data_IF_491799202666
#
_entry.id   IF_491799202666
#
_cell.length_a   1.000
_cell.length_b   1.000
_cell.length_c   1.000
_cell.angle_alpha   90.00
_cell.angle_beta   90.00
_cell.angle_gamma   90.00
#
_symmetry.space_group_name_H-M   'P 1'
#
loop_
_entity.id
_entity.type
_entity.pdbx_description
1 polymer ?
#
# COMPACT_ATOMS: atom_id res chain seq x y z
N UNK A 1 -13.52 -63.42 -7.24
CA UNK A 1 -14.35 -64.47 -5.89
C UNK A 1 -12.94 -64.58 -5.05
N UNK A 2 -13.05 -64.45 -3.75
CA UNK A 2 -11.97 -64.32 -2.34
C UNK A 2 -12.00 -62.67 -2.07
N UNK A 3 -12.26 -62.23 -1.38
CA UNK A 3 -12.95 -62.61 -0.25
C UNK A 3 -11.62 -62.57 1.22
N UNK A 4 -11.72 -61.51 1.42
CA UNK A 4 -10.39 -61.89 2.91
C UNK A 4 -11.69 -61.06 3.79
N UNK A 5 -11.85 -61.77 5.21
CA UNK A 5 -12.79 -60.96 5.88
C UNK A 5 -11.40 -61.42 7.19
N UNK A 6 -11.60 -60.02 8.05
CA UNK A 6 -11.52 -59.90 9.73
C UNK A 6 -11.27 -58.88 10.21
N UNK A 7 -12.40 -58.19 10.64
CA UNK A 7 -12.95 -57.97 11.93
C UNK A 7 -11.97 -57.43 12.71
N UNK A 8 -13.01 -55.87 13.30
CA UNK A 8 -12.44 -55.36 14.94
C UNK A 8 -11.60 -54.69 15.20
N UNK A 9 -11.97 -53.36 15.73
CA UNK A 9 -11.89 -53.21 16.98
C UNK A 9 -13.00 -51.22 16.95
N UNK A 10 -13.91 -51.53 17.71
CA UNK A 10 -14.78 -50.62 17.77
C UNK A 10 -14.19 -49.54 18.88
N UNK A 11 -13.82 -48.28 19.21
CA UNK A 11 -13.85 -47.50 20.26
C UNK A 11 -14.40 -46.32 19.90
N UNK A 12 -15.15 -45.99 20.56
CA UNK A 12 -15.92 -44.75 20.74
C UNK A 12 -14.92 -43.69 21.15
N UNK A 13 -14.77 -42.96 20.02
CA UNK A 13 -14.31 -41.27 20.70
C UNK A 13 -15.88 -40.24 20.44
N UNK A 14 -16.55 -40.36 21.75
CA UNK A 14 -17.84 -39.20 21.73
C UNK A 14 -16.53 -38.13 22.00
N UNK A 15 -16.55 -37.00 20.77
CA UNK A 15 -15.82 -35.83 21.15
C UNK A 15 -16.60 -34.88 20.46
N UNK A 16 -17.17 -33.68 21.41
CA UNK A 16 -18.50 -33.01 21.28
C UNK A 16 -18.32 -32.36 20.29
N UNK A 17 -19.49 -31.62 19.63
CA UNK A 17 -20.07 -30.39 18.86
C UNK A 17 -20.31 -29.88 19.62
N UNK A 18 -19.67 -28.55 20.02
CA UNK A 18 -20.71 -27.35 21.11
C UNK A 18 -19.51 -26.52 22.07
N UNK A 19 -17.93 -25.99 21.24
CA UNK A 19 -16.98 -25.34 21.71
C UNK A 19 -17.24 -24.03 21.85
N UNK A 20 -17.96 -23.28 22.12
CA UNK A 20 -17.46 -21.65 22.55
C UNK A 20 -16.10 -21.50 22.33
N UNK A 21 -15.77 -20.82 21.51
CA UNK A 21 -14.41 -20.30 21.47
C UNK A 21 -14.09 -19.29 22.94
N UNK A 22 -15.19 -18.71 23.56
CA UNK A 22 -14.68 -17.72 24.62
C UNK A 22 -14.00 -18.55 25.73
N UNK A 23 -13.35 -19.82 25.76
CA UNK A 23 -12.89 -20.27 26.96
C UNK A 23 -10.94 -20.89 26.71
N UNK A 24 -10.75 -19.89 25.74
CA UNK A 24 -9.69 -20.29 25.39
C UNK A 24 -8.30 -18.70 26.41
N UNK A 25 -8.37 -19.20 27.53
CA UNK A 25 -7.57 -17.98 28.42
C UNK A 25 -8.16 -17.58 29.89
N UNK A 26 -8.95 -18.36 30.14
CA UNK A 26 -9.31 -18.52 32.09
C UNK A 26 -8.24 -18.66 33.02
N UNK A 27 -7.06 -19.19 32.54
CA UNK A 27 -6.31 -20.13 33.42
C UNK A 27 -5.70 -18.87 34.69
N UNK A 28 -5.50 -17.51 33.91
CA UNK A 28 -4.77 -16.62 34.56
C UNK A 28 -5.69 -15.40 35.13
N UNK A 29 -6.78 -15.45 35.58
CA UNK A 29 -7.97 -14.99 35.99
C UNK A 29 -7.56 -15.03 37.85
N UNK A 30 -7.27 -13.70 38.25
CA UNK A 30 -7.24 -13.47 39.70
C UNK A 30 -8.44 -13.84 39.97
N UNK A 31 -8.67 -14.85 41.68
CA UNK A 31 -9.84 -14.49 42.03
C UNK A 31 -11.02 -13.24 42.49
N UNK A 32 -10.13 -12.39 42.46
CA UNK A 32 -10.44 -11.06 42.38
C UNK A 32 -11.25 -10.13 41.42
N UNK A 33 -11.28 -10.69 40.11
CA UNK A 33 -11.07 -10.12 38.87
C UNK A 33 -12.87 -10.47 38.86
N UNK A 34 -13.92 -9.19 38.53
CA UNK A 34 -15.38 -9.11 38.19
C UNK A 34 -15.33 -10.31 37.15
N UNK A 35 -17.00 -10.33 36.65
CA UNK A 35 -17.25 -11.16 35.30
C UNK A 35 -16.98 -10.54 34.51
N UNK A 36 -16.22 -10.96 33.70
CA UNK A 36 -15.77 -9.99 31.96
C UNK A 36 -16.93 -9.56 30.88
N UNK A 37 -17.19 -8.64 30.51
CA UNK A 37 -18.52 -7.87 29.63
C UNK A 37 -17.84 -7.36 28.75
N UNK A 38 -18.67 -6.96 27.56
CA UNK A 38 -18.34 -6.31 26.05
C UNK A 38 -18.86 -4.62 26.21
N UNK A 39 -17.84 -4.00 25.79
CA UNK A 39 -18.16 -2.49 25.69
C UNK A 39 -18.07 -2.80 23.94
N UNK A 40 -18.99 -1.71 23.32
CA UNK A 40 -19.03 -1.45 22.38
C UNK A 40 -18.69 0.03 22.01
N UNK A 41 -17.76 0.18 21.32
CA UNK A 41 -17.31 2.22 21.23
C UNK A 41 -17.71 2.43 19.68
N UNK A 42 -18.56 3.36 19.91
CA UNK A 42 -18.64 3.98 18.49
C UNK A 42 -18.14 5.39 17.81
N UNK A 43 -17.27 5.12 17.18
CA UNK A 43 -16.41 6.55 16.59
C UNK A 43 -17.01 7.63 16.38
N UNK A 44 -16.31 9.03 17.37
CA UNK A 44 -16.81 10.23 17.23
C UNK A 44 -16.89 10.82 15.99
N UNK A 45 -15.73 10.59 15.21
CA UNK A 45 -15.51 10.67 13.56
C UNK A 45 -15.12 10.05 12.70
N UNK A 46 -16.21 9.93 11.44
CA UNK A 46 -15.19 8.54 10.42
C UNK A 46 -15.34 9.35 9.38
N UNK A 47 -14.00 9.73 8.46
CA UNK A 47 -13.90 10.71 7.80
C UNK A 47 -12.23 10.11 6.70
N UNK A 48 -12.56 11.41 5.79
CA UNK A 48 -11.30 10.81 4.94
C UNK A 48 -10.51 11.59 5.58
N UNK A 49 -8.95 11.91 5.76
CA UNK A 49 -7.83 12.32 5.94
C UNK A 49 -7.71 13.64 5.17
N UNK A 50 -7.61 15.11 5.31
CA UNK A 50 -6.93 15.92 4.13
C UNK A 50 -5.60 15.63 3.78
N UNK A 51 -4.61 14.21 4.32
CA UNK A 51 -3.56 14.41 3.88
C UNK A 51 -3.74 13.56 2.93
N UNK A 52 -3.03 13.35 2.09
CA UNK A 52 -2.58 12.50 0.82
C UNK A 52 -1.64 11.43 1.34
N UNK A 53 -1.47 10.14 0.75
CA UNK A 53 -1.15 9.07 1.02
C UNK A 53 0.11 9.20 0.63
N UNK A 54 0.99 7.84 1.09
CA UNK A 54 2.49 7.98 0.98
C UNK A 54 2.52 6.96 -0.24
N UNK A 55 3.20 7.31 -1.53
CA UNK A 55 3.18 6.36 -2.41
C UNK A 55 4.99 6.36 -2.48
N UNK A 56 5.92 7.15 -2.30
CA UNK A 56 7.28 7.19 -2.31
C UNK A 56 7.91 5.36 -1.93
N UNK A 57 8.49 4.87 -2.38
CA UNK A 57 9.68 3.89 -2.31
C UNK A 57 10.93 3.85 -1.96
N UNK A 58 11.85 2.99 -1.07
CA UNK A 58 13.11 2.89 -1.22
C UNK A 58 13.92 1.63 -1.34
N UNK A 59 14.08 0.88 -1.75
CA UNK A 59 14.78 -0.45 -2.18
C UNK A 59 15.98 -0.84 -1.15
N UNK A 60 16.52 0.52 -0.34
CA UNK A 60 17.90 -0.20 0.41
C UNK A 60 18.68 -1.27 -0.72
N UNK A 61 18.86 -1.33 -1.31
CA UNK A 61 20.03 -2.28 -1.70
C UNK A 61 21.37 -2.19 -1.47
N UNK A 62 21.31 -1.00 -1.40
CA UNK A 62 23.17 -0.93 -1.11
C UNK A 62 23.41 -0.81 1.04
N UNK A 63 22.38 -0.67 1.35
CA UNK A 63 22.37 -0.34 2.76
C UNK A 63 22.06 -1.57 3.99
N UNK A 64 21.74 -2.59 3.47
CA UNK A 64 21.09 -3.80 4.05
C UNK A 64 20.01 -3.91 4.61
N UNK A 65 19.07 -2.26 4.11
CA UNK A 65 17.99 -1.78 5.03
C UNK A 65 16.79 -2.35 4.10
N UNK A 66 15.89 -2.93 5.18
CA UNK A 66 14.62 -3.67 4.82
C UNK A 66 14.26 -2.14 3.92
N UNK A 67 13.65 -2.83 2.63
CA UNK A 67 12.66 -1.91 1.75
C UNK A 67 11.99 -1.04 2.96
N UNK A 68 11.45 0.04 2.02
CA UNK A 68 10.94 1.03 3.50
C UNK A 68 9.82 1.60 1.73
N UNK A 69 8.42 1.39 1.88
CA UNK A 69 7.61 2.10 1.33
C UNK A 69 6.89 1.28 -0.22
N UNK A 70 6.64 1.84 -1.00
CA UNK A 70 5.91 1.46 -2.24
C UNK A 70 7.09 0.23 -3.44
N UNK A 71 6.49 -0.40 -3.56
CA UNK A 71 7.32 -1.62 -4.47
C UNK A 71 6.80 -1.58 -5.96
N UNK A 72 5.93 -0.38 -6.25
CA UNK A 72 5.68 -0.36 -7.29
C UNK A 72 5.60 0.84 -8.18
N UNK A 73 5.61 2.27 -9.15
CA UNK A 73 5.26 3.72 -9.49
C UNK A 73 3.98 3.02 -10.49
N UNK A 74 3.12 4.50 -10.50
CA UNK A 74 1.72 4.06 -11.40
C UNK A 74 2.30 5.56 -12.10
N UNK A 75 1.89 5.36 -13.48
CA UNK A 75 1.67 6.29 -14.54
C UNK A 75 0.72 5.81 -15.43
N UNK A 76 -0.24 7.45 -15.74
CA UNK A 76 -1.39 7.38 -16.53
C UNK A 76 -2.17 8.44 -15.94
N UNK A 77 -3.78 7.95 -16.88
CA UNK A 77 -4.69 8.75 -16.34
C UNK A 77 -6.21 8.00 -16.65
N UNK A 78 -6.78 7.83 -16.31
CA UNK A 78 -7.95 7.23 -16.18
C UNK A 78 -9.37 7.80 -15.98
N UNK A 79 -10.37 7.79 -16.88
CA UNK A 79 -11.94 8.45 -16.91
C UNK A 79 -12.61 7.16 -16.10
N UNK A 80 -12.70 7.00 -14.81
CA UNK A 80 -13.28 5.90 -14.36
C UNK A 80 -14.77 6.19 -14.24
N UNK A 81 -15.59 5.63 -15.00
CA UNK A 81 -17.02 6.42 -14.82
C UNK A 81 -17.67 6.02 -13.56
N UNK A 82 -17.27 5.73 -12.61
CA UNK A 82 -17.56 5.54 -11.15
C UNK A 82 -16.99 6.34 -10.04
N UNK A 83 -15.79 6.49 -9.87
CA UNK A 83 -14.99 7.20 -9.78
C UNK A 83 -14.45 8.46 -10.07
N UNK A 84 -14.76 8.78 -11.21
CA UNK A 84 -13.82 9.91 -12.12
C UNK A 84 -12.54 10.13 -12.54
N UNK A 85 -12.34 10.83 -12.52
CA UNK A 85 -10.43 11.09 -13.59
C UNK A 85 -9.72 10.61 -12.06
N UNK A 86 -8.51 9.90 -12.25
CA UNK A 86 -7.73 9.86 -11.70
C UNK A 86 -6.39 9.67 -12.89
N UNK A 87 -5.51 10.14 -12.32
CA UNK A 87 -3.90 10.35 -12.78
C UNK A 87 -3.20 10.38 -12.21
N UNK A 88 -1.45 9.27 -12.41
CA UNK A 88 -1.07 8.79 -11.61
C UNK A 88 0.13 9.35 -12.57
N UNK A 89 1.66 10.39 -11.92
CA UNK A 89 2.74 10.17 -12.56
C UNK A 89 3.97 9.43 -12.02
N UNK A 90 4.60 8.81 -12.66
CA UNK A 90 5.72 7.75 -12.23
C UNK A 90 6.89 8.81 -11.92
N UNK A 91 7.96 8.08 -10.94
CA UNK A 91 9.03 8.59 -11.11
C UNK A 91 9.72 7.56 -10.52
N UNK A 92 11.40 7.63 -10.79
CA UNK A 92 12.01 6.44 -10.71
C UNK A 92 13.51 6.77 -10.54
N UNK A 93 14.33 6.32 -9.65
CA UNK A 93 15.72 6.69 -9.65
C UNK A 93 16.49 5.87 -9.26
N UNK A 94 18.35 5.78 -9.78
CA UNK A 94 18.63 4.55 -9.94
C UNK A 94 19.82 4.66 -9.19
N UNK A 95 20.80 3.27 -8.80
CA UNK A 95 21.79 2.84 -8.21
C UNK A 95 22.91 1.98 -8.74
N UNK A 96 23.62 2.60 -8.82
CA UNK A 96 24.97 1.47 -9.16
C UNK A 96 25.30 0.68 -8.24
N UNK A 97 25.23 -0.79 -8.63
CA UNK A 97 25.25 -1.66 -7.16
C UNK A 97 26.49 -2.56 -7.55
N UNK A 98 26.87 -2.86 -8.84
CA UNK A 98 28.37 -3.29 -8.89
C UNK A 98 29.39 -1.56 -9.65
N UNK A 99 30.72 -1.42 -9.27
CA UNK A 99 31.69 -0.68 -9.41
C UNK A 99 31.78 -0.85 -11.07
N UNK A 100 31.68 -0.08 -12.12
CA UNK A 100 31.63 -0.11 -13.30
C UNK A 100 33.29 -0.36 -13.68
N UNK A 101 34.00 -1.43 -14.64
CA UNK A 101 35.26 -1.73 -14.81
C UNK A 101 36.23 -0.58 -15.69
N UNK A 102 37.47 -0.27 -15.48
CA UNK A 102 38.18 0.42 -16.00
C UNK A 102 37.58 0.56 -17.67
N UNK A 103 37.49 -0.37 -18.30
CA UNK A 103 36.89 -0.32 -19.92
C UNK A 103 36.27 0.24 -20.14
N UNK A 104 34.51 -0.09 -19.24
CA UNK A 104 33.56 0.06 -19.43
C UNK A 104 33.74 2.00 -19.21
N UNK A 105 34.59 2.53 -17.96
CA UNK A 105 34.84 3.92 -17.78
C UNK A 105 35.77 4.56 -18.66
N UNK A 106 35.87 4.21 -19.57
CA UNK A 106 36.89 4.72 -20.71
C UNK A 106 36.39 4.28 -21.99
N UNK A 107 35.59 3.65 -22.04
CA UNK A 107 34.29 3.60 -23.78
C UNK A 107 33.61 4.66 -23.68
N UNK A 108 33.06 4.49 -24.56
CA UNK A 108 31.84 5.50 -25.30
C UNK A 108 30.81 4.81 -25.28
N UNK A 109 29.83 5.15 -24.48
CA UNK A 109 28.02 4.94 -24.29
C UNK A 109 28.10 4.59 -25.59
N UNK A 110 27.25 3.60 -26.27
CA UNK A 110 26.77 3.25 -27.34
C UNK A 110 25.14 2.87 -27.92
N UNK A 111 24.89 2.59 -26.13
CA UNK A 111 23.35 2.32 -26.13
C UNK A 111 22.60 2.56 -24.89
N UNK A 112 21.79 2.93 -24.28
CA UNK A 112 20.73 3.24 -22.74
C UNK A 112 19.33 2.58 -23.19
N UNK A 113 19.04 1.40 -22.10
CA UNK A 113 18.17 0.47 -22.54
C UNK A 113 17.27 0.46 -20.82
N UNK A 114 16.26 1.77 -20.74
CA UNK A 114 15.74 1.69 -19.51
C UNK A 114 14.29 0.19 -19.70
N UNK A 115 15.29 -0.69 -18.87
CA UNK A 115 13.80 -1.93 -19.03
C UNK A 115 12.96 -1.64 -17.55
N UNK A 116 11.17 -2.03 -17.59
CA UNK A 116 10.47 -1.45 -17.06
C UNK A 116 9.56 -2.79 -16.60
N UNK A 117 9.40 -3.59 -15.61
CA UNK A 117 8.01 -4.92 -15.73
C UNK A 117 7.14 -3.98 -15.30
N UNK A 118 6.12 -4.55 -16.03
CA UNK A 118 4.19 -4.21 -15.51
C UNK A 118 3.97 -4.73 -15.47
N UNK A 119 3.05 -4.56 -13.97
CA UNK A 119 2.54 -5.81 -13.36
C UNK A 119 1.57 -5.28 -12.52
N UNK A 120 0.93 -4.38 -12.75
CA UNK A 120 -0.44 -3.24 -12.73
C UNK A 120 -0.99 -2.36 -13.94
N UNK A 121 -2.89 -2.71 -13.83
CA UNK A 121 -3.53 -2.05 -14.45
C UNK A 121 -4.53 -1.96 -13.74
N UNK A 122 -5.28 0.04 -13.77
CA UNK A 122 -6.42 0.26 -13.44
C UNK A 122 -6.67 1.14 -14.73
N UNK A 123 -7.87 0.91 -15.71
CA UNK A 123 -8.51 1.35 -16.51
C UNK A 123 -8.89 0.62 -17.81
N UNK A 124 -9.05 1.22 -18.83
CA UNK A 124 -9.28 0.27 -20.33
C UNK A 124 -7.42 -0.46 -20.62
N UNK A 125 -7.74 -1.64 -20.74
CA UNK A 125 -6.79 -3.00 -21.16
C UNK A 125 -6.66 -3.13 -22.40
N UNK A 126 -7.93 -2.42 -23.73
CA UNK A 126 -7.82 -3.10 -25.08
C UNK A 126 -6.87 -1.59 -25.73
N UNK A 127 -6.76 -0.87 -25.37
CA UNK A 127 -6.20 0.55 -26.12
C UNK A 127 -4.92 1.02 -25.36
N UNK A 128 -3.61 1.17 -26.04
CA UNK A 128 -2.37 1.05 -25.36
C UNK A 128 -2.62 2.77 -24.92
N UNK A 129 -1.85 3.04 -24.04
CA UNK A 129 -1.41 4.23 -23.22
C UNK A 129 -0.25 5.03 -23.55
N UNK A 130 -0.33 5.92 -24.07
CA UNK A 130 1.03 6.50 -24.33
C UNK A 130 1.62 7.83 -23.43
N UNK A 131 3.30 7.72 -23.12
CA UNK A 131 3.70 8.41 -22.32
C UNK A 131 4.92 9.32 -22.59
N UNK A 132 4.93 10.13 -21.99
CA UNK A 132 6.00 11.04 -22.16
C UNK A 132 7.58 10.57 -20.83
N UNK A 133 8.64 10.48 -21.41
CA UNK A 133 9.30 10.44 -20.52
C UNK A 133 10.05 11.46 -20.79
N UNK A 134 10.73 11.96 -19.88
CA UNK A 134 11.79 13.54 -19.06
C UNK A 134 12.68 13.17 -18.01
N UNK A 135 13.80 13.93 -18.30
CA UNK A 135 14.57 13.68 -16.72
C UNK A 135 13.95 14.54 -15.76
N UNK A 136 14.58 14.18 -14.80
CA UNK A 136 14.23 14.73 -13.23
C UNK A 136 15.78 15.76 -13.08
N UNK A 137 15.48 17.23 -12.80
CA UNK A 137 16.48 18.00 -12.67
C UNK A 137 17.53 17.96 -11.13
N UNK A 138 16.56 17.57 -10.66
CA UNK A 138 17.17 18.31 -8.78
C UNK A 138 17.20 16.85 -7.84
N UNK A 139 18.30 16.28 -7.32
CA UNK A 139 17.73 15.46 -6.94
C UNK A 139 16.47 15.48 -5.61
N UNK A 140 16.28 13.85 -5.22
CA UNK A 140 15.01 13.77 -4.34
C UNK A 140 15.44 12.80 -3.68
N UNK A 141 14.26 12.14 -2.84
CA UNK A 141 14.27 11.48 -1.57
C UNK A 141 13.17 10.59 -1.76
N UNK A 142 12.77 9.21 -1.52
CA UNK A 142 11.69 8.37 -2.31
C UNK A 142 10.86 8.26 -0.62
N UNK A 143 11.83 8.53 0.69
CA UNK A 143 11.41 8.14 1.92
C UNK A 143 10.58 8.90 2.86
N UNK A 144 9.36 8.68 2.88
CA UNK A 144 8.48 9.03 3.45
C UNK A 144 7.71 10.18 2.28
N UNK A 145 7.80 9.98 1.50
CA UNK A 145 7.22 10.96 0.75
C UNK A 145 5.56 10.58 0.09
N UNK A 146 4.62 11.86 -0.12
CA UNK A 146 3.64 11.86 0.05
C UNK A 146 2.92 11.79 -2.09
N UNK A 147 2.03 11.34 -2.40
CA UNK A 147 1.36 11.42 -3.58
C UNK A 147 1.29 12.55 -3.85
N UNK A 148 1.42 13.96 -2.99
CA UNK A 148 0.78 15.06 -3.87
C UNK A 148 2.18 16.15 -3.77
N UNK A 149 3.39 15.14 -4.25
CA UNK A 149 4.63 15.53 -4.37
C UNK A 149 4.96 16.49 -5.25
N UNK A 150 5.67 17.79 -5.42
CA UNK A 150 6.06 17.88 -6.94
C UNK A 150 7.56 17.98 -7.19
N UNK A 151 8.23 17.35 -7.96
CA UNK A 151 9.66 17.52 -8.21
C UNK A 151 9.65 18.42 -9.71
N UNK A 152 10.82 18.62 -10.04
CA UNK A 152 11.65 19.80 -10.82
C UNK A 152 11.57 19.02 -11.63
N UNK A 153 10.34 19.15 -12.98
CA UNK A 153 10.78 17.92 -14.16
C UNK A 153 11.83 18.85 -15.21
N UNK A 154 12.55 18.24 -15.72
CA UNK A 154 13.68 18.43 -16.96
C UNK A 154 12.55 18.33 -18.34
N UNK A 155 13.85 18.44 -19.33
CA UNK A 155 13.57 18.50 -20.38
C UNK A 155 12.81 17.05 -20.84
N UNK A 156 11.58 17.15 -21.65
CA UNK A 156 11.27 16.05 -22.59
C UNK A 156 12.69 14.91 -23.44
N UNK A 157 12.95 13.82 -23.39
CA UNK A 157 13.21 12.76 -23.90
C UNK A 157 12.85 12.21 -25.39
N UNK A 158 11.51 11.43 -24.47
CA UNK A 158 10.59 11.00 -25.35
C UNK A 158 9.51 10.62 -25.61
N UNK A 159 8.60 9.93 -26.36
CA UNK A 159 7.38 9.90 -26.52
C UNK A 159 7.25 8.01 -26.06
N UNK A 160 6.76 7.09 -25.68
CA UNK A 160 6.62 5.79 -24.99
C UNK A 160 5.43 5.39 -25.22
N UNK A 161 4.87 4.15 -26.41
CA UNK A 161 3.68 3.11 -25.84
C UNK A 161 3.65 2.28 -25.27
N UNK A 162 3.07 1.96 -24.44
CA UNK A 162 2.95 1.09 -23.78
C UNK A 162 1.49 0.37 -23.74
N UNK A 163 1.87 -1.02 -24.21
CA UNK A 163 0.53 -1.94 -23.77
C UNK A 163 0.25 -2.59 -22.88
N UNK A 164 -1.28 -2.10 -22.35
CA UNK A 164 -1.44 -2.76 -20.71
C UNK A 164 -1.34 -3.61 -20.65
N UNK A 165 -1.37 -4.99 -21.88
CA UNK A 165 -0.82 -5.78 -21.30
C UNK A 165 0.30 -6.59 -21.69
N UNK A 166 1.37 -6.24 -21.73
CA UNK A 166 2.71 -6.57 -21.78
C UNK A 166 3.05 -6.55 -20.67
N UNK A 167 3.97 -7.57 -20.30
CA UNK A 167 4.68 -7.90 -18.78
C UNK A 167 5.29 -7.25 -18.65
N UNK A 168 6.50 -6.87 -19.40
CA UNK A 168 7.94 -5.96 -20.00
C UNK A 168 8.00 -4.78 -21.04
N UNK A 169 8.60 -3.84 -20.75
CA UNK A 169 8.76 -2.79 -21.91
C UNK A 169 10.14 -2.06 -21.29
N UNK A 170 10.92 -2.02 -23.02
CA UNK A 170 12.52 -2.19 -23.13
C UNK A 170 12.04 -0.58 -23.91
N UNK A 171 12.87 -0.08 -23.41
CA UNK A 171 12.63 1.83 -24.05
C UNK A 171 14.27 1.79 -24.64
N UNK A 172 14.36 1.74 -25.52
CA UNK A 172 15.89 2.12 -26.44
C UNK A 172 16.05 3.90 -26.11
N UNK A 173 16.58 4.43 -25.29
CA UNK A 173 17.13 5.70 -25.07
C UNK A 173 17.47 6.35 -26.48
N UNK A 174 16.94 7.66 -26.75
CA UNK A 174 17.77 8.26 -28.22
C UNK A 174 19.46 8.43 -28.23
N UNK A 175 19.89 8.38 -29.92
CA UNK A 175 21.24 8.50 -29.40
C UNK A 175 21.94 10.11 -29.03
N UNK A 176 20.86 11.18 -29.19
CA UNK A 176 21.17 12.46 -29.08
C UNK A 176 21.31 12.65 -27.60
N UNK A 177 20.62 12.12 -26.72
CA UNK A 177 20.26 11.91 -25.49
C UNK A 177 21.73 11.31 -24.65
N UNK A 178 21.40 10.19 -25.35
CA UNK A 178 22.89 9.12 -24.96
C UNK A 178 24.10 9.69 -25.54
N UNK A 179 24.39 10.57 -26.18
CA UNK A 179 25.77 11.16 -26.57
C UNK A 179 25.69 12.68 -25.77
N UNK A 180 24.50 13.13 -25.37
CA UNK A 180 25.03 14.31 -24.31
C UNK A 180 25.37 13.62 -22.81
N UNK A 181 24.80 12.49 -22.51
CA UNK A 181 24.85 12.32 -20.90
C UNK A 181 26.05 11.26 -21.12
N UNK A 182 26.66 10.80 -22.01
CA UNK A 182 27.76 10.22 -22.31
C UNK A 182 29.02 10.13 -21.23
N UNK A 183 29.23 11.57 -20.64
CA UNK A 183 30.35 11.46 -19.62
C UNK A 183 29.63 11.12 -17.96
N UNK A 184 27.72 11.49 -17.43
CA UNK A 184 27.18 11.05 -16.76
C UNK A 184 27.03 10.04 -16.59
N UNK A 185 26.80 9.50 -17.17
CA UNK A 185 26.54 7.76 -17.25
C UNK A 185 27.84 6.86 -17.39
N UNK A 186 28.74 7.09 -17.29
CA UNK A 186 30.36 6.93 -17.03
C UNK A 186 30.87 7.17 -15.79
N UNK A 187 30.10 7.81 -15.35
CA UNK A 187 30.74 8.60 -14.14
C UNK A 187 30.89 8.21 -12.90
N UNK A 188 31.32 7.55 -11.71
CA UNK A 188 31.30 6.95 -10.43
C UNK A 188 30.54 7.92 -9.43
N UNK A 189 30.13 9.09 -10.06
CA UNK A 189 29.20 9.72 -9.18
C UNK A 189 27.70 9.67 -9.45
N UNK A 190 27.73 8.33 -10.47
CA UNK A 190 26.40 8.39 -11.56
C UNK A 190 24.95 8.41 -10.46
N UNK A 191 25.37 7.92 -9.59
CA UNK A 191 24.10 7.50 -8.53
C UNK A 191 23.87 8.84 -7.36
N UNK A 192 24.82 9.80 -7.49
CA UNK A 192 24.76 11.43 -7.28
C UNK A 192 24.09 12.22 -7.97
N UNK A 193 24.41 12.30 -9.26
CA UNK A 193 24.27 13.08 -10.41
C UNK A 193 23.11 12.63 -11.14
N UNK A 194 23.20 11.52 -11.27
CA UNK A 194 22.12 11.37 -12.02
C UNK A 194 20.28 11.30 -11.22
N UNK A 195 19.41 11.67 -11.80
CA UNK A 195 18.13 12.33 -10.69
C UNK A 195 17.27 11.07 -10.99
N UNK A 196 17.43 10.56 -12.09
CA UNK A 196 16.35 9.78 -12.47
C UNK A 196 15.62 10.18 -13.88
N UNK A 197 14.47 9.54 -13.90
CA UNK A 197 13.07 9.75 -14.71
C UNK A 197 11.64 10.28 -14.07
N UNK A 198 10.92 11.22 -15.13
CA UNK A 198 10.06 11.14 -14.85
C UNK A 198 8.46 10.70 -16.10
N UNK A 199 7.91 9.94 -15.99
CA UNK A 199 6.65 9.36 -16.56
C UNK A 199 5.63 9.93 -16.38
N UNK A 200 5.11 10.85 -17.81
CA UNK A 200 3.23 11.35 -17.25
C UNK A 200 2.55 11.32 -18.76
N UNK A 201 1.29 10.58 -18.83
CA UNK A 201 0.21 10.48 -19.87
C UNK A 201 0.27 11.44 -21.15
N UNK A 202 0.13 11.12 -22.37
CA UNK A 202 -0.25 11.88 -23.31
C UNK A 202 -1.10 11.70 -23.74
N UNK A 203 -1.66 10.09 -24.01
CA UNK A 203 -2.37 9.65 -24.46
C UNK A 203 -3.02 8.11 -24.27
N UNK A 204 -4.58 7.79 -23.23
CA UNK A 204 -4.45 6.43 -23.33
C UNK A 204 -5.90 6.47 -22.58
N UNK A 205 -6.62 5.71 -21.44
CA UNK A 205 -7.81 5.54 -20.91
C UNK A 205 -7.01 4.81 -19.79
N UNK A 206 -5.91 4.32 -19.26
CA UNK A 206 -5.39 3.65 -18.06
C UNK A 206 -3.88 4.38 -17.14
N UNK A 207 -4.14 3.71 -16.18
CA UNK A 207 -3.03 3.79 -15.34
C UNK A 207 -2.17 2.62 -15.21
N UNK A 208 -0.91 2.67 -15.60
CA UNK A 208 -0.07 1.08 -15.79
C UNK A 208 0.88 1.21 -14.48
N UNK A 209 1.06 0.00 -13.74
CA UNK A 209 1.77 0.32 -12.45
C UNK A 209 3.61 -0.72 -12.99
N UNK A 210 4.57 -0.34 -12.50
CA UNK A 210 5.67 -0.94 -12.85
C UNK A 210 6.51 -1.35 -11.52
N UNK A 211 6.73 -2.82 -11.44
CA UNK A 211 7.65 -3.26 -10.10
C UNK A 211 9.23 -2.57 -10.13
N UNK A 212 9.35 -1.72 -8.91
CA UNK A 212 10.84 -1.87 -9.16
C UNK A 212 12.24 -2.89 -8.80
N UNK A 213 11.26 -3.45 -7.91
CA UNK A 213 12.49 -4.51 -8.66
C UNK A 213 12.82 -5.24 -9.85
N UNK A 214 11.88 -5.16 -10.23
CA UNK A 214 12.18 -5.98 -12.02
C UNK A 214 12.82 -4.35 -13.24
N UNK A 215 12.81 -3.31 -12.76
CA UNK A 215 13.73 -2.58 -13.10
C UNK A 215 14.70 -2.00 -12.97
N UNK A 216 15.52 -1.92 -14.38
CA UNK A 216 16.90 -1.02 -14.30
C UNK A 216 17.09 -0.50 -15.71
N UNK A 217 18.29 0.16 -15.18
CA UNK A 217 18.98 0.67 -16.66
C UNK A 217 20.05 -0.01 -17.17
N UNK A 218 19.56 -0.23 -18.63
CA UNK A 218 21.37 -0.71 -18.74
C UNK A 218 22.07 -0.09 -19.58
N UNK A 219 23.32 0.36 -19.49
CA UNK A 219 24.33 1.27 -19.89
C UNK A 219 25.43 0.04 -20.71
N UNK A 220 25.64 0.24 -22.08
CA UNK A 220 26.84 -0.56 -23.06
C UNK A 220 27.86 0.27 -23.53
N UNK A 221 29.09 0.14 -23.59
CA UNK A 221 29.85 0.51 -24.13
C UNK A 221 30.53 -1.13 -25.10
N UNK A 222 30.92 -0.42 -26.12
CA UNK A 222 31.36 -1.13 -27.22
C UNK A 222 32.16 -2.74 -26.45
N UNK A 223 32.67 -2.74 -25.31
CA UNK A 223 33.17 -3.92 -24.62
C UNK A 223 32.84 -4.39 -23.45
N UNK A 224 31.77 -3.72 -22.74
CA UNK A 224 31.10 -3.83 -21.68
C UNK A 224 29.71 -3.48 -21.67
N UNK A 225 29.04 -3.68 -20.33
CA UNK A 225 27.81 -3.37 -19.70
C UNK A 225 27.20 -3.10 -18.58
N UNK A 226 27.34 -2.06 -18.01
CA UNK A 226 26.30 -1.69 -16.59
C UNK A 226 25.05 -1.81 -16.34
N UNK A 227 24.84 -2.80 -15.50
CA UNK A 227 23.35 -2.62 -14.93
C UNK A 227 22.87 -1.85 -13.69
N UNK A 228 22.43 -0.46 -13.96
CA UNK A 228 22.02 0.02 -12.86
C UNK A 228 20.25 0.13 -11.98
N UNK A 229 20.34 -0.15 -10.84
CA UNK A 229 19.22 -1.39 -10.11
C UNK A 229 18.17 0.13 -9.94
N UNK A 230 16.88 0.22 -10.30
CA UNK A 230 16.00 0.90 -9.31
C UNK A 230 16.26 1.34 -8.25
N UNK A 231 16.41 2.11 -7.78
CA UNK A 231 16.49 1.99 -5.81
C UNK A 231 15.28 3.29 -5.14
N UNK A 232 15.00 4.20 -6.09
CA UNK A 232 13.79 5.00 -5.31
C UNK A 232 13.17 5.13 -6.60
N UNK A 233 11.63 5.13 -5.62
CA UNK A 233 10.50 5.71 -6.88
C UNK A 233 9.31 6.16 -6.36
N UNK A 234 8.77 7.05 -7.12
CA UNK A 234 7.48 7.86 -6.61
C UNK A 234 6.43 8.25 -7.29
N UNK A 235 5.04 7.61 -6.87
CA UNK A 235 3.78 8.23 -7.46
C UNK A 235 3.36 9.43 -7.37
N UNK A 236 2.98 10.42 -7.65
CA UNK A 236 2.10 11.52 -7.62
C UNK A 236 0.55 11.17 -8.10
N UNK A 237 -0.46 11.36 -7.34
CA UNK A 237 -1.45 11.11 -7.90
C UNK A 237 -2.91 12.38 -7.58
N UNK A 238 -3.19 12.06 -8.54
CA UNK A 238 -4.50 13.47 -8.46
C UNK A 238 -5.99 12.84 -8.63
N UNK A 239 -7.02 13.04 -8.34
CA UNK A 239 -8.23 12.98 -8.46
C UNK A 239 -9.08 14.16 -8.11
N UNK A 240 -9.93 14.26 -9.17
CA UNK A 240 -11.14 14.66 -9.14
C UNK A 240 -12.18 14.42 -8.12
N UNK A 241 -12.64 15.30 -7.59
CA UNK A 241 -13.51 15.48 -6.34
C UNK A 241 -14.96 14.35 -6.69
N UNK A 242 -14.71 13.27 -6.24
CA UNK A 242 -15.93 12.71 -6.79
C UNK A 242 -17.19 12.81 -5.66
N UNK A 243 -18.00 13.08 -5.85
CA UNK A 243 -19.41 12.88 -5.20
C UNK A 243 -19.41 11.32 -4.60
N UNK A 244 -18.82 10.51 -3.85
CA UNK A 244 -19.45 9.40 -3.46
C UNK A 244 -20.80 9.77 -2.22
N UNK A 245 -21.18 9.08 -2.61
CA UNK A 245 -22.72 8.63 -1.82
C UNK A 245 -22.50 9.27 -0.42
N UNK A 246 -23.64 9.78 0.54
CA UNK A 246 -23.02 10.26 1.75
C UNK A 246 -22.75 9.03 2.68
N UNK A 247 -23.75 7.52 2.47
CA UNK A 247 -23.79 6.55 3.35
C UNK A 247 -22.43 6.23 3.52
N UNK A 248 -21.88 6.45 2.57
CA UNK A 248 -20.26 5.90 2.05
C UNK A 248 -19.17 6.41 2.08
N UNK A 249 -17.95 5.39 2.49
CA UNK A 249 -16.54 6.42 2.46
C UNK A 249 -15.94 5.67 1.65
N UNK A 250 -14.95 6.13 1.03
CA UNK A 250 -14.45 5.93 -0.09
C UNK A 250 -12.75 5.80 0.42
N UNK A 251 -12.01 4.82 0.31
CA UNK A 251 -10.92 3.94 0.60
C UNK A 251 -10.03 3.91 -0.88
N UNK A 252 -9.32 4.66 -1.08
CA UNK A 252 -8.27 4.67 -2.32
C UNK A 252 -7.04 4.66 -2.14
N UNK A 253 -6.18 3.48 -2.55
CA UNK A 253 -4.85 3.23 -2.60
C UNK A 253 -3.99 4.46 -3.39
N UNK A 254 -3.35 4.87 -2.85
CA UNK A 254 -2.30 6.04 -2.74
C UNK A 254 -2.78 7.14 -2.99
N UNK A 255 -4.52 7.35 -2.67
CA UNK A 255 -4.99 8.77 -2.43
C UNK A 255 -5.52 9.26 -1.16
N UNK A 256 -6.55 8.38 -0.59
CA UNK A 256 -6.81 8.27 0.81
C UNK A 256 -6.40 7.83 1.85
N UNK A 257 -6.65 8.09 2.92
CA UNK A 257 -6.48 7.57 4.38
C UNK A 257 -7.51 8.19 4.86
N UNK A 258 -8.16 6.89 6.00
CA UNK A 258 -9.53 7.46 6.82
C UNK A 258 -9.13 7.38 8.08
N UNK A 259 -9.72 8.35 8.47
CA UNK A 259 -9.67 8.62 10.16
C UNK A 259 -10.80 8.23 10.65
N UNK A 260 -10.36 7.56 11.82
CA UNK A 260 -11.44 6.99 12.52
C UNK A 260 -11.33 7.92 14.43
N UNK A 261 -11.90 8.40 14.82
CA UNK A 261 -11.84 9.03 16.18
C UNK A 261 -12.89 8.30 16.94
N UNK A 262 -12.32 7.96 18.22
CA UNK A 262 -13.06 7.72 19.33
C UNK A 262 -12.93 8.04 20.86
N UNK A 263 -14.01 8.75 21.70
CA UNK A 263 -14.03 9.14 22.52
C UNK A 263 -13.36 7.31 23.67
N UNK A 264 -12.18 8.12 24.67
CA UNK A 264 -11.75 6.70 25.04
C UNK A 264 -12.01 7.13 26.70
N UNK A 265 -12.26 8.52 27.24
CA UNK A 265 -12.52 9.18 28.31
C UNK A 265 -13.90 8.26 28.58
N UNK A 266 -14.70 7.31 28.41
CA UNK A 266 -15.64 6.90 28.83
C UNK A 266 -15.46 6.28 30.15
N UNK A 267 -16.79 6.55 31.25
CA UNK A 267 -16.87 5.72 32.30
C UNK A 267 -16.95 3.95 32.01
N UNK A 268 -17.25 3.60 30.79
CA UNK A 268 -17.52 2.10 30.68
C UNK A 268 -16.02 1.23 30.25
N UNK A 269 -15.31 2.42 30.24
CA UNK A 269 -13.90 1.24 29.80
C UNK A 269 -12.82 1.63 31.41
N UNK A 270 -13.02 3.00 31.67
CA UNK A 270 -11.94 3.60 32.72
C UNK A 270 -12.06 2.56 34.04
N UNK A 271 -10.65 2.17 34.23
CA UNK A 271 -10.65 1.04 35.18
C UNK A 271 -10.53 -0.04 35.21
N UNK A 272 -10.87 -0.89 33.94
CA UNK A 272 -11.21 -2.01 33.50
C UNK A 272 -9.28 -2.59 32.97
N UNK A 273 -9.39 -3.63 33.07
CA UNK A 273 -8.15 -4.51 32.18
C UNK A 273 -9.11 -5.12 31.06
N UNK A 274 -8.19 -4.83 29.88
CA UNK A 274 -8.66 -5.06 28.33
C UNK A 274 -8.48 -6.40 28.43
N UNK A 275 -9.18 -7.40 27.78
CA UNK A 275 -8.74 -8.75 27.84
C UNK A 275 -8.81 -9.46 25.89
N UNK A 276 -9.39 -8.44 25.29
CA UNK A 276 -10.16 -8.65 23.94
C UNK A 276 -9.80 -7.37 23.58
N UNK A 277 -10.25 -7.03 22.30
CA UNK A 277 -10.20 -6.00 21.54
C UNK A 277 -10.24 -6.37 20.07
N UNK A 278 -11.50 -5.93 19.41
CA UNK A 278 -11.58 -6.05 17.69
C UNK A 278 -12.50 -4.46 17.62
N UNK A 279 -11.51 -4.35 16.05
CA UNK A 279 -11.99 -3.68 15.77
C UNK A 279 -12.88 -3.81 14.01
N UNK A 280 -13.83 -3.82 13.84
CA UNK A 280 -14.99 -3.99 12.74
C UNK A 280 -15.71 -3.04 12.19
N UNK A 281 -15.69 -2.96 10.85
CA UNK A 281 -16.28 -2.51 10.34
C UNK A 281 -17.34 -3.03 8.21
N UNK A 282 -18.13 -2.92 8.12
CA UNK A 282 -18.49 -3.44 7.11
C UNK A 282 -18.31 -2.74 5.58
N UNK A 283 -18.06 -3.74 4.85
CA UNK A 283 -17.24 -3.60 3.59
C UNK A 283 -19.06 -3.08 2.96
N UNK A 284 -18.89 -1.92 2.22
CA UNK A 284 -20.21 -2.01 1.04
C UNK A 284 -19.57 -2.02 -0.27
N UNK A 285 -20.63 -2.49 -0.84
CA UNK A 285 -20.52 -3.05 -2.16
C UNK A 285 -21.32 -1.95 -3.24
N UNK A 286 -21.64 -0.61 -3.53
CA UNK A 286 -22.03 0.17 -4.27
C UNK A 286 -21.74 -0.72 -5.68
N UNK A 287 -22.97 -0.68 -6.62
CA UNK A 287 -23.10 -0.95 -8.04
C UNK A 287 -21.76 0.21 -8.64
N UNK A 288 -21.14 -0.46 -9.14
CA UNK A 288 -19.86 0.27 -9.80
C UNK A 288 -20.26 -0.03 -11.59
N UNK A 289 -19.68 1.16 -12.47
CA UNK A 289 -19.90 0.77 -14.01
C UNK A 289 -18.75 0.46 -14.31
N UNK A 290 -18.61 -0.63 -14.76
CA UNK A 290 -17.66 -1.45 -15.27
C UNK A 290 -17.75 -1.32 -17.09
N UNK A 291 -17.35 -0.75 -17.73
CA UNK A 291 -16.96 -0.53 -19.23
C UNK A 291 -16.76 -2.02 -19.43
N UNK A 292 -16.97 -2.54 -20.85
CA UNK A 292 -16.10 -3.95 -21.46
C UNK A 292 -14.61 -3.33 -21.69
N UNK A 293 -13.64 -3.97 -20.99
CA UNK A 293 -12.17 -3.63 -21.10
C UNK A 293 -11.33 -3.05 -19.99
N UNK A 294 -12.68 -2.38 -19.01
CA UNK A 294 -12.08 -1.46 -18.08
C UNK A 294 -11.97 -2.32 -17.11
N UNK A 295 -10.58 -2.40 -16.56
CA UNK A 295 -10.23 -3.18 -14.84
C UNK A 295 -10.00 -2.40 -13.77
N UNK A 296 -10.75 -3.35 -12.78
CA UNK A 296 -10.30 -2.40 -11.47
C UNK A 296 -9.70 -3.85 -10.53
N UNK A 297 -8.46 -3.77 -10.24
CA UNK A 297 -7.61 -4.40 -9.04
C UNK A 297 -8.71 -4.37 -8.31
N UNK A 298 -8.87 -5.64 -6.88
CA UNK A 298 -9.41 -5.25 -6.04
C UNK A 298 -8.21 -4.80 -4.72
N UNK A 299 -8.73 -4.34 -3.87
CA UNK A 299 -8.03 -3.95 -2.53
C UNK A 299 -7.96 -5.19 -2.36
N UNK A 300 -6.41 -6.16 -1.56
CA UNK A 300 -6.46 -7.36 -0.96
C UNK A 300 -5.96 -7.55 0.48
N UNK A 301 -6.26 -5.80 1.47
CA UNK A 301 -5.48 -6.05 2.35
C UNK A 301 -6.04 -4.40 3.07
N UNK A 302 -6.08 -4.43 4.30
CA UNK A 302 -6.06 -3.11 4.93
C UNK A 302 -5.38 -3.03 6.25
N UNK A 303 -4.74 -2.01 6.34
CA UNK A 303 -3.97 -1.75 7.68
C UNK A 303 -4.93 -0.82 8.49
N UNK A 304 -4.50 -1.36 10.00
CA UNK A 304 -5.16 -0.55 11.43
C UNK A 304 -4.12 0.05 11.66
N UNK A 305 -3.85 1.20 11.70
CA UNK A 305 -2.78 2.29 11.99
C UNK A 305 -3.04 2.86 13.48
N UNK A 306 -2.44 2.73 14.14
CA UNK A 306 -2.27 4.04 15.61
C UNK A 306 -1.88 4.82 15.68
N UNK A 307 -2.53 6.27 15.73
CA UNK A 307 -1.74 8.31 15.78
C UNK A 307 -1.62 7.98 17.55
N UNK A 308 -0.38 8.36 17.70
CA UNK A 308 0.04 9.39 18.82
C UNK A 308 -0.19 10.49 19.21
N UNK A 309 0.61 11.35 20.36
CA UNK A 309 -0.07 12.33 20.70
C UNK A 309 0.73 13.59 20.01
N UNK A 310 2.13 13.04 19.44
CA UNK A 310 2.90 14.10 18.41
C UNK A 310 2.14 14.29 16.80
N UNK A 311 1.03 13.48 16.97
CA UNK A 311 0.09 13.01 15.61
C UNK A 311 1.04 13.06 14.34
N UNK A 312 2.16 12.57 14.46
CA UNK A 312 3.24 12.22 13.43
C UNK A 312 3.88 10.50 13.38
N UNK A 313 4.09 10.29 14.50
CA UNK A 313 4.14 8.94 14.28
C UNK A 313 3.06 8.06 15.02
N UNK A 314 2.97 6.73 13.64
CA UNK A 314 2.25 5.78 12.96
C UNK A 314 2.50 4.43 13.28
N UNK A 315 2.08 3.89 14.14
CA UNK A 315 2.17 2.76 14.58
C UNK A 315 1.22 1.58 13.99
N UNK A 316 1.69 0.14 13.17
CA UNK A 316 0.47 -0.46 12.52
C UNK A 316 -0.01 -1.41 13.64
N UNK A 317 -0.93 -1.41 14.08
CA UNK A 317 -1.76 -2.34 14.87
C UNK A 317 -1.85 -3.83 14.50
N UNK A 318 -2.51 -3.78 13.14
CA UNK A 318 -2.70 -5.46 12.17
C UNK A 318 -3.31 -5.15 11.12
N UNK A 319 -3.20 -5.79 10.23
CA UNK A 319 -3.96 -6.10 8.77
C UNK A 319 -4.53 -6.84 8.95
N UNK A 320 -5.86 -6.63 8.16
CA UNK A 320 -7.14 -7.62 7.47
C UNK A 320 -7.24 -7.79 6.02
N UNK A 321 -7.19 -8.86 5.84
CA UNK A 321 -7.58 -9.61 4.18
C UNK A 321 -9.27 -8.89 3.99
N UNK A 322 -8.94 -8.53 2.66
CA UNK A 322 -10.21 -8.10 2.05
C UNK A 322 -11.09 -9.53 1.30
N UNK A 323 -11.77 -9.75 2.37
CA UNK A 323 -12.54 -11.02 1.71
C UNK A 323 -13.87 -10.95 1.23
N UNK A 324 -14.69 -11.85 0.95
CA UNK A 324 -15.98 -12.01 0.42
C UNK A 324 -17.08 -11.77 1.04
N UNK A 325 -16.56 -11.41 2.38
CA UNK A 325 -17.60 -11.89 3.60
C UNK A 325 -18.40 -10.49 4.27
N UNK A 326 -17.59 -9.50 3.56
CA UNK A 326 -19.11 -8.08 3.61
C UNK A 326 -18.27 -7.27 5.00
N UNK A 327 -17.26 -8.27 5.95
CA UNK A 327 -16.73 -7.13 7.06
C UNK A 327 -15.15 -7.20 7.05
N UNK A 328 -14.76 -6.34 7.44
CA UNK A 328 -13.45 -5.93 7.80
C UNK A 328 -13.23 -5.79 9.61
N UNK A 329 -12.45 -6.96 9.92
CA UNK A 329 -11.95 -7.03 11.12
C UNK A 329 -10.25 -7.25 12.07
N UNK A 330 -10.49 -6.40 12.65
CA UNK A 330 -8.93 -6.42 12.90
C UNK A 330 -8.96 -6.79 14.71
N UNK A 331 -8.30 -7.77 15.21
CA UNK A 331 -7.81 -8.43 16.24
C UNK A 331 -6.45 -9.00 16.29
N UNK A 332 -5.74 -8.07 17.17
CA UNK A 332 -4.17 -8.62 17.51
C UNK A 332 -3.87 -8.12 19.04
N UNK A 333 -3.03 -8.47 19.32
CA UNK A 333 -2.10 -7.93 20.51
C UNK A 333 -1.63 -6.44 20.62
N UNK A 334 -1.10 -6.14 19.55
CA UNK A 334 -1.01 -4.69 19.19
C UNK A 334 -1.96 -4.11 19.40
N UNK A 335 -3.50 -4.42 19.16
CA UNK A 335 -4.48 -3.04 19.44
C UNK A 335 -4.73 -3.78 21.08
N UNK A 336 -5.02 -4.42 21.44
CA UNK A 336 -4.91 -4.56 23.17
C UNK A 336 -4.07 -3.88 23.70
N UNK A 337 -2.97 -3.85 23.58
CA UNK A 337 -1.77 -3.08 24.14
C UNK A 337 -2.12 -1.80 23.80
N UNK A 338 -2.16 -1.23 22.60
CA UNK A 338 -2.83 0.01 22.65
C UNK A 338 -3.75 0.62 23.97
N UNK A 339 -4.81 -0.12 22.99
CA UNK A 339 -6.44 0.10 24.28
C UNK A 339 -5.61 0.07 25.56
N UNK A 340 -4.80 -1.15 26.17
CA UNK A 340 -4.90 -1.15 27.39
C UNK A 340 -3.95 -0.03 27.90
N UNK A 341 -3.06 0.68 27.40
CA UNK A 341 -2.29 1.37 27.74
C UNK A 341 -2.97 2.65 27.55
N UNK A 342 -3.74 3.17 26.67
CA UNK A 342 -4.96 4.30 26.61
C UNK A 342 -5.41 4.62 27.66
N UNK A 343 -6.49 3.31 27.83
CA UNK A 343 -7.88 3.31 29.12
C UNK A 343 -6.65 3.68 30.60
N UNK A 344 -5.37 2.37 30.50
CA UNK A 344 -4.74 3.30 31.99
C UNK A 344 -3.77 4.81 32.17
N UNK A 345 -4.42 5.27 31.05
CA UNK A 345 -3.71 7.26 30.65
C UNK A 345 -2.24 6.39 30.86
N UNK A 346 -1.80 5.79 30.58
CA UNK A 346 -0.25 5.41 30.03
C UNK A 346 0.45 5.44 28.72
N UNK A 347 -1.19 5.71 27.87
CA UNK A 347 -0.70 5.79 26.06
C UNK A 347 -1.37 7.42 25.93
N UNK A 348 -1.05 7.80 24.81
CA UNK A 348 -1.10 9.00 24.01
C UNK A 348 -1.68 8.56 22.81
N UNK A 349 -2.57 7.05 22.47
CA UNK A 349 -3.35 7.02 20.92
C UNK A 349 -4.04 8.00 20.95
N UNK A 350 -4.45 8.87 20.24
CA UNK A 350 -5.29 10.20 19.27
C UNK A 350 -5.80 9.51 18.65
N UNK A 351 -6.03 8.51 17.33
CA UNK A 351 -6.90 8.02 16.51
C UNK A 351 -6.32 6.99 16.43
N UNK A 352 -7.14 6.37 15.29
CA UNK A 352 -7.26 5.14 14.49
C UNK A 352 -6.90 5.52 12.62
N UNK A 353 -6.17 4.61 12.63
CA UNK A 353 -6.37 5.31 10.56
C UNK A 353 -6.52 3.62 10.21
N UNK A 354 -7.19 4.22 9.04
CA UNK A 354 -7.09 2.97 7.68
C UNK A 354 -6.12 3.16 6.45
N UNK A 355 -5.51 2.26 6.15
CA UNK A 355 -4.72 2.75 4.55
C UNK A 355 -4.75 1.27 4.08
N UNK A 356 -4.41 1.54 3.31
CA UNK A 356 -3.81 0.42 1.91
C UNK A 356 -2.39 0.33 2.43
N UNK A 357 -1.84 -1.14 2.14
CA UNK A 357 -0.45 -1.61 2.36
C UNK A 357 0.13 -0.44 1.39
N UNK A 358 1.03 0.25 1.53
CA UNK A 358 1.92 1.27 1.10
C UNK A 358 3.08 0.45 -0.12
N UNK A 359 3.09 -1.04 0.38
CA UNK A 359 3.86 -1.75 -1.02
C UNK A 359 3.29 -2.04 -1.73
N UNK A 360 1.99 -2.19 -2.01
CA UNK A 360 1.26 -2.41 -3.32
C UNK A 360 1.34 -0.99 -3.96
N UNK A 361 1.11 0.18 -3.56
CA UNK A 361 1.04 1.13 -4.36
C UNK A 361 -0.31 1.18 -5.38
N UNK A 362 -1.45 1.23 -4.89
CA UNK A 362 -2.13 0.90 -6.07
C UNK A 362 -3.26 2.14 -6.21
N UNK A 363 -4.25 1.72 -6.79
CA UNK A 363 -5.10 2.67 -7.55
C UNK A 363 -6.97 2.04 -6.90
N UNK A 364 -6.79 0.63 -6.15
CA UNK A 364 -7.63 -0.39 -5.81
C UNK A 364 -8.21 0.82 -4.66
N UNK A 365 -9.55 -0.07 -4.91
CA UNK A 365 -11.24 0.62 -4.11
C UNK A 365 -11.61 0.08 -2.87
N UNK A 366 -11.90 0.66 -1.63
CA UNK A 366 -12.90 0.19 -0.98
C UNK A 366 -13.85 1.11 -0.48
N UNK A 367 -15.41 0.38 -0.32
CA UNK A 367 -16.05 1.50 0.45
C UNK A 367 -16.58 0.78 1.78
N UNK A 368 -16.77 1.41 2.70
CA UNK A 368 -17.16 1.78 3.71
C UNK A 368 -18.59 1.84 4.20
N UNK A 369 -19.69 1.48 5.04
CA UNK A 369 -20.45 1.72 5.56
C UNK A 369 -20.28 3.20 6.59
N UNK A 370 -20.71 4.21 6.76
CA UNK A 370 -20.75 5.20 7.49
C UNK A 370 -21.40 5.07 8.81
N UNK A 371 -22.21 4.87 8.73
CA UNK A 371 -23.64 4.39 9.95
C UNK A 371 -23.34 3.40 10.76
N UNK A 372 -22.86 3.81 12.15
CA UNK A 372 -22.61 2.78 12.92
C UNK A 372 -23.65 1.26 13.23
N UNK A 373 -25.20 2.38 12.70
CA UNK A 373 -26.57 1.09 12.82
C UNK A 373 -26.46 0.45 11.21
N UNK A 374 -25.81 0.55 10.03
CA UNK A 374 -25.71 -0.16 9.10
C UNK A 374 -24.40 -0.96 8.86
N UNK A 375 -23.68 -0.98 9.69
CA UNK A 375 -22.86 -2.07 10.03
C UNK A 375 -21.13 -0.56 9.90
N UNK A 376 -21.23 0.38 9.95
CA UNK A 376 -20.09 1.17 10.39
C UNK A 376 -19.15 0.94 11.02
N UNK A 377 -18.12 2.09 11.41
CA UNK A 377 -17.11 1.49 12.45
C UNK A 377 -17.35 0.84 13.85
N UNK A 378 -17.09 0.07 14.12
CA UNK A 378 -17.10 -0.39 16.11
C UNK A 378 -15.81 -0.57 16.84
N UNK A 379 -15.23 -0.30 17.57
CA UNK A 379 -14.35 -1.28 18.12
C UNK A 379 -15.04 -1.95 19.70
N UNK A 380 -15.11 -3.26 19.46
CA UNK A 380 -15.57 -4.09 20.46
C UNK A 380 -14.46 -4.47 21.73
N UNK A 381 -14.58 -4.49 22.87
CA UNK A 381 -13.25 -4.18 23.91
C UNK A 381 -14.30 -5.08 24.80
N UNK A 382 -13.34 -7.00 25.20
CA UNK A 382 -13.75 -7.67 25.97
C UNK A 382 -12.98 -7.54 27.58
N UNK A 383 -13.69 -6.47 28.89
CA UNK A 383 -12.80 -6.45 29.42
C UNK A 383 -13.55 -6.65 31.08
N UNK A 384 -12.62 -6.42 31.95
CA UNK A 384 -13.20 -6.69 33.34
C UNK A 384 -12.21 -5.66 34.47
N UNK A 385 -13.65 -5.64 35.36
CA UNK A 385 -13.14 -4.81 36.67
C UNK A 385 -12.08 -4.92 37.11
N UNK A 386 -11.28 -3.82 37.44
CA UNK A 386 -10.23 -3.91 38.19
C UNK A 386 -10.96 -2.95 39.71
N UNK A 387 -11.39 -4.09 40.86
CA UNK A 387 -11.34 -3.92 42.03
C UNK A 387 -9.91 -3.57 42.85
N UNK A 388 -9.94 -1.81 43.05
CA UNK A 388 -9.09 -1.28 43.90
C UNK A 388 -9.19 -1.91 45.38
#
# INVERSE_FOLDING_TARGET
MRLWCSSLFFSLILVGCGDDPSNLGLGLVDVQAGEPFVVSLVPTAFEKSDDADFTGGFLGIITSIQRVGAARFLVGSTSDPSLGLISAEGRLDFVTLEAATDDFRNGQVSSVILTMDLNYVYGDTLTPVTLKLSSISDAWSASEVRSDTVLSIGEEIMEISVDPTTDQLEIELPDDWVSANDALLRSESLSDDFHGFHLSQIDGDAVVGFSAGGSFLRIAVASDTLRVAVNQILTAITRDELATPAEFLLLQDGVDIVRIEHDFDTEEIKNNSIHEAVFRLNKAFPSLITPAGYYRPPLETVTLVAITGDEESRTTLDEADVDDDGVLAFQSINLIVAMQNTVLGRGDLVRFELHAPIEDNSLSVLFFERSPESGGPRLHLTVTEVRQ
#
